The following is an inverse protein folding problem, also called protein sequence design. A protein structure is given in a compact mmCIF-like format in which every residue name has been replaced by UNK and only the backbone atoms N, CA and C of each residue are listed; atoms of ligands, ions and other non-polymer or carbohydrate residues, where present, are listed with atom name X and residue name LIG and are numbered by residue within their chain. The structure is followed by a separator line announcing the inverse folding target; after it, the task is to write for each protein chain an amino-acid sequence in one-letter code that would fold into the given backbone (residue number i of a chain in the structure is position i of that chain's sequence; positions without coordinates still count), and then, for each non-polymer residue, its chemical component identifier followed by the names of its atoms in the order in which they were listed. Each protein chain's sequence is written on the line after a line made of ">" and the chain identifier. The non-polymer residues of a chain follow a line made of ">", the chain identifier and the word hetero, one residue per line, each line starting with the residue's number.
data_IF_171859544068
#
_entry.id   IF_171859544068
#
_cell.length_a   1.000
_cell.length_b   1.000
_cell.length_c   1.000
_cell.angle_alpha   90.00
_cell.angle_beta   90.00
_cell.angle_gamma   90.00
#
_symmetry.space_group_name_H-M   'P 1'
#
loop_
_entity.id
_entity.type
_entity.pdbx_description
1 polymer ?
#
# COMPACT_ATOMS: atom_id res chain seq x y z
N UNK A 1 4.78 -13.48 -16.28
CA UNK A 1 6.48 -12.84 -16.04
C UNK A 1 6.85 -13.92 -14.77
N UNK A 2 7.42 -14.80 -15.01
CA UNK A 2 7.94 -15.77 -14.13
C UNK A 2 9.02 -16.27 -14.51
N UNK A 3 10.81 -16.19 -13.46
CA UNK A 3 11.52 -16.20 -13.80
C UNK A 3 12.30 -15.27 -13.23
N UNK A 4 11.85 -13.91 -12.85
CA UNK A 4 13.43 -12.70 -12.84
C UNK A 4 12.72 -12.42 -11.12
N UNK A 5 13.87 -12.67 -10.75
CA UNK A 5 13.66 -12.44 -9.27
C UNK A 5 13.71 -11.20 -8.56
N UNK A 6 12.14 -10.27 -8.01
CA UNK A 6 12.32 -8.96 -7.83
C UNK A 6 13.16 -8.39 -6.78
N UNK A 7 14.37 -9.35 -5.86
CA UNK A 7 15.12 -9.00 -4.94
C UNK A 7 16.62 -9.85 -5.38
N UNK A 8 17.57 -9.54 -4.85
CA UNK A 8 18.53 -10.62 -4.87
C UNK A 8 18.34 -11.24 -3.68
N UNK A 9 19.19 -12.91 -4.19
CA UNK A 9 18.94 -14.12 -3.32
C UNK A 9 19.02 -14.04 -1.93
N UNK A 10 20.02 -12.93 -1.50
CA UNK A 10 20.28 -12.54 0.03
C UNK A 10 19.68 -11.62 1.01
N UNK A 11 18.54 -11.50 0.09
CA UNK A 11 17.52 -10.29 0.52
C UNK A 11 17.16 -10.38 1.50
N UNK A 12 16.46 -9.59 2.47
CA UNK A 12 15.93 -10.29 3.74
C UNK A 12 13.97 -10.63 3.31
N UNK A 13 13.89 -10.21 2.02
CA UNK A 13 12.64 -10.35 1.49
C UNK A 13 12.62 -12.08 1.28
N UNK A 14 13.78 -12.77 0.96
CA UNK A 14 13.88 -13.60 0.48
C UNK A 14 14.09 -14.72 1.89
N UNK A 15 14.23 -14.29 2.97
CA UNK A 15 14.66 -15.29 3.86
C UNK A 15 13.52 -15.73 5.46
N UNK A 16 13.32 -16.85 5.31
CA UNK A 16 12.11 -17.62 6.12
C UNK A 16 12.17 -16.98 7.55
N UNK A 17 10.94 -16.60 7.95
CA UNK A 17 11.40 -15.81 8.88
C UNK A 17 10.48 -16.84 10.24
N UNK A 18 10.22 -17.99 9.96
CA UNK A 18 9.63 -19.50 10.83
C UNK A 18 10.93 -19.41 12.12
N UNK A 19 12.32 -19.49 11.07
CA UNK A 19 13.25 -19.56 11.84
C UNK A 19 13.92 -18.41 13.16
N UNK A 20 13.65 -17.21 12.50
CA UNK A 20 13.99 -15.82 13.16
C UNK A 20 14.12 -15.77 14.80
N UNK A 21 14.92 -15.42 15.71
CA UNK A 21 14.55 -15.37 16.58
C UNK A 21 13.46 -14.01 16.92
N UNK A 22 12.54 -14.23 18.22
CA UNK A 22 11.41 -13.35 18.32
C UNK A 22 12.14 -11.81 18.94
N UNK A 23 11.96 -10.28 18.43
CA UNK A 23 12.85 -9.43 18.55
C UNK A 23 12.45 -9.26 19.98
N UNK A 24 12.96 -8.92 20.73
CA UNK A 24 13.25 -8.44 22.08
C UNK A 24 11.95 -7.46 22.21
N UNK A 25 11.97 -6.23 21.91
CA UNK A 25 10.32 -5.54 21.68
C UNK A 25 9.26 -5.90 20.57
N UNK A 26 9.13 -7.11 20.53
CA UNK A 26 7.84 -8.01 20.04
C UNK A 26 6.68 -7.38 20.78
N UNK A 27 7.10 -7.30 21.84
CA UNK A 27 5.64 -7.11 22.76
C UNK A 27 5.34 -5.96 22.96
N UNK A 28 6.41 -4.78 22.43
CA UNK A 28 6.11 -3.54 22.45
C UNK A 28 5.26 -2.89 21.43
N UNK A 29 5.98 -3.43 20.04
CA UNK A 29 5.10 -3.43 18.86
C UNK A 29 3.75 -3.66 19.14
N UNK A 30 3.62 -4.98 19.27
CA UNK A 30 1.96 -5.31 19.44
C UNK A 30 1.21 -4.53 20.31
N UNK A 31 1.62 -4.39 21.00
CA UNK A 31 1.21 -3.28 22.34
C UNK A 31 1.16 -1.79 21.37
N UNK A 32 1.44 -1.40 20.77
CA UNK A 32 1.78 -0.28 19.69
C UNK A 32 0.61 -0.44 19.15
N UNK A 33 0.30 -1.56 17.96
CA UNK A 33 -0.56 -1.92 17.34
C UNK A 33 -1.93 -1.93 17.62
N UNK A 34 -2.39 -2.37 18.57
CA UNK A 34 -3.41 -2.61 19.97
C UNK A 34 -4.06 -3.93 19.76
N UNK A 35 -3.36 -4.36 20.32
CA UNK A 35 -3.21 -6.17 20.51
C UNK A 35 -4.85 -6.68 20.65
N UNK A 36 -5.70 -5.56 21.42
CA UNK A 36 -6.70 -6.18 21.32
C UNK A 36 -8.21 -5.25 20.88
N UNK A 37 -7.39 -4.40 20.35
CA UNK A 37 -8.44 -3.44 18.96
C UNK A 37 -8.88 -4.17 17.97
N UNK A 38 -9.78 -3.69 17.36
CA UNK A 38 -10.83 -4.38 16.68
C UNK A 38 -10.08 -4.23 14.84
N UNK A 39 -9.36 -5.07 13.79
CA UNK A 39 -8.56 -4.71 13.04
C UNK A 39 -9.71 -4.19 12.23
N UNK A 40 -9.56 -3.61 11.11
CA UNK A 40 -10.10 -3.57 9.78
C UNK A 40 -9.92 -4.79 8.82
N UNK A 41 -10.50 -5.65 8.53
CA UNK A 41 -9.77 -6.67 7.71
C UNK A 41 -10.16 -6.41 6.35
N UNK A 42 -8.88 -5.72 5.54
CA UNK A 42 -8.97 -5.55 4.20
C UNK A 42 -8.14 -6.74 3.71
N UNK A 43 -8.64 -7.42 3.68
CA UNK A 43 -8.54 -9.11 3.09
C UNK A 43 -9.02 -9.65 2.81
N UNK A 44 -9.41 -8.76 1.14
CA UNK A 44 -10.22 -9.16 0.01
C UNK A 44 -9.69 -9.58 -1.23
N UNK A 45 -10.84 -10.93 -2.11
CA UNK A 45 -10.44 -11.17 -2.98
C UNK A 45 -11.74 -11.76 -3.62
N UNK A 46 -11.65 -11.46 -5.16
CA UNK A 46 -13.00 -11.52 -5.53
C UNK A 46 -13.69 -10.51 -5.98
N UNK A 47 -14.87 -10.69 -5.93
CA UNK A 47 -16.11 -9.18 -6.05
C UNK A 47 -16.87 -8.66 -5.46
N UNK A 48 -16.71 -7.18 -5.33
CA UNK A 48 -17.42 -6.76 -4.47
C UNK A 48 -18.18 -5.86 -5.66
N UNK A 49 -19.62 -5.78 -5.26
CA UNK A 49 -20.66 -4.64 -6.33
C UNK A 49 -20.69 -4.70 -7.95
N UNK A 50 -19.60 -6.00 -8.02
CA UNK A 50 -19.55 -6.50 -9.67
C UNK A 50 -18.21 -5.66 -10.21
N UNK A 51 -17.37 -5.31 -9.27
CA UNK A 51 -15.65 -5.24 -9.43
C UNK A 51 -15.21 -5.67 -8.81
N UNK A 52 -13.57 -6.15 -9.23
CA UNK A 52 -12.86 -6.86 -8.37
C UNK A 52 -12.55 -5.90 -7.27
N UNK A 53 -11.80 -6.57 -5.93
CA UNK A 53 -11.27 -6.05 -4.86
C UNK A 53 -10.25 -5.40 -4.43
N UNK A 54 -10.19 -3.98 -4.12
CA UNK A 54 -8.10 -4.06 -4.06
C UNK A 54 -8.48 -2.86 -4.87
N UNK A 55 -7.61 -1.53 -4.99
CA UNK A 55 -7.40 -0.26 -5.25
C UNK A 55 -6.77 -0.11 -6.86
N UNK A 56 -7.90 -0.20 -7.71
CA UNK A 56 -7.09 -0.60 -9.10
C UNK A 56 -5.96 0.86 -8.98
N UNK A 57 -4.85 0.54 -9.97
CA UNK A 57 -3.73 1.47 -10.62
C UNK A 57 -3.71 1.61 -11.82
N UNK A 58 -2.72 2.47 -12.58
CA UNK A 58 -3.03 2.77 -13.68
C UNK A 58 -1.07 3.50 -13.71
N UNK A 59 -0.64 3.17 -14.96
CA UNK A 59 0.68 3.84 -15.24
C UNK A 59 0.62 4.86 -15.94
N UNK A 60 1.34 6.05 -15.81
CA UNK A 60 0.81 7.24 -16.92
C UNK A 60 2.49 7.26 -17.19
N UNK A 61 2.41 7.75 -18.60
CA UNK A 61 4.49 8.92 -18.54
C UNK A 61 4.62 9.46 -17.71
N UNK A 62 5.81 10.02 -17.22
CA UNK A 62 6.45 10.26 -16.34
C UNK A 62 5.81 11.94 -16.98
N UNK A 63 5.92 12.80 -18.00
CA UNK A 63 5.68 14.21 -18.57
C UNK A 63 4.11 14.00 -18.15
N UNK A 64 3.34 12.77 -17.87
CA UNK A 64 1.99 13.28 -17.90
C UNK A 64 2.04 14.99 -16.65
N UNK A 65 0.70 15.75 -17.58
CA UNK A 65 0.08 16.69 -16.41
C UNK A 65 -0.58 16.24 -15.36
N UNK A 66 -0.55 16.71 -14.21
CA UNK A 66 -1.32 16.70 -12.88
C UNK A 66 -2.54 16.73 -13.21
N UNK A 67 -3.27 16.19 -12.37
CA UNK A 67 -4.79 16.19 -12.29
C UNK A 67 -5.66 16.49 -11.16
N UNK A 68 -6.60 17.25 -11.05
CA UNK A 68 -7.05 17.08 -9.34
C UNK A 68 -8.09 15.72 -9.67
N UNK A 69 -8.16 15.04 -8.60
CA UNK A 69 -8.85 13.93 -8.24
C UNK A 69 -9.98 14.45 -7.15
N UNK A 70 -10.82 13.86 -7.25
CA UNK A 70 -12.03 13.70 -6.02
C UNK A 70 -12.23 12.18 -5.73
N UNK A 71 -12.22 11.83 -3.96
CA UNK A 71 -12.52 10.29 -3.90
C UNK A 71 -14.07 10.28 -3.17
N UNK A 72 -14.15 8.90 -3.43
CA UNK A 72 -15.61 8.78 -2.44
C UNK A 72 -15.31 8.50 -1.27
N UNK A 73 -14.03 7.76 -1.26
CA UNK A 73 -13.59 7.70 0.47
C UNK A 73 -12.43 7.94 0.55
N UNK A 74 -12.89 9.42 0.93
CA UNK A 74 -11.83 10.57 1.45
C UNK A 74 -11.17 10.50 2.68
N UNK A 75 -11.69 9.75 3.55
CA UNK A 75 -11.07 9.22 4.69
C UNK A 75 -10.11 7.94 4.94
N UNK A 76 -9.96 7.43 3.43
CA UNK A 76 -9.18 5.87 3.84
C UNK A 76 -8.08 6.73 3.04
N UNK A 77 -8.09 8.26 2.55
CA UNK A 77 -6.99 8.76 2.27
C UNK A 77 -5.82 9.56 2.81
N UNK A 78 -4.66 9.74 3.08
CA UNK A 78 -4.51 11.01 3.72
C UNK A 78 -4.78 12.19 3.01
N UNK A 79 -5.52 13.28 4.11
CA UNK A 79 -5.39 14.69 3.17
C UNK A 79 -4.06 15.51 3.14
N UNK A 80 -3.90 15.86 1.60
CA UNK A 80 -2.56 16.05 1.14
C UNK A 80 -2.77 17.79 1.44
N UNK A 81 -1.53 18.06 2.29
CA UNK A 81 -1.07 18.98 2.25
C UNK A 81 -2.21 20.51 2.10
N UNK A 82 -2.72 21.31 2.66
CA UNK A 82 -3.06 22.71 1.48
C UNK A 82 -2.18 23.10 0.78
N UNK A 83 -2.59 22.87 -0.75
CA UNK A 83 -1.60 23.19 -2.04
C UNK A 83 -0.87 22.35 -2.06
N UNK A 84 -1.12 21.32 -2.02
CA UNK A 84 -0.19 19.81 -2.40
C UNK A 84 -0.57 18.96 -3.79
N UNK A 85 -0.89 19.38 -4.43
CA UNK A 85 -1.53 18.16 -5.60
C UNK A 85 -0.86 16.62 -5.29
N UNK A 86 -1.15 15.94 -5.06
CA UNK A 86 -1.22 14.43 -4.88
C UNK A 86 0.08 14.02 -5.97
N UNK A 87 0.72 14.37 -6.72
CA UNK A 87 1.94 14.58 -7.95
C UNK A 87 3.15 15.44 -7.05
N UNK A 88 3.11 15.95 -6.07
CA UNK A 88 4.66 17.00 -5.92
C UNK A 88 5.11 16.19 -4.83
N UNK A 89 5.63 14.46 -5.13
CA UNK A 89 6.19 13.57 -4.69
C UNK A 89 7.01 13.03 -5.78
N UNK A 90 8.18 13.16 -5.99
CA UNK A 90 9.36 13.08 -6.94
C UNK A 90 9.64 11.09 -7.25
N UNK A 91 8.66 11.33 -8.18
CA UNK A 91 8.86 9.52 -8.88
C UNK A 91 8.82 8.80 -8.44
N UNK A 92 7.52 7.79 -8.20
CA UNK A 92 6.58 6.93 -8.16
C UNK A 92 5.10 6.85 -9.23
N UNK A 93 5.57 6.41 -10.02
CA UNK A 93 5.03 6.26 -11.29
C UNK A 93 3.57 5.28 -10.49
N UNK A 94 2.70 5.48 -10.08
CA UNK A 94 1.41 5.27 -9.06
C UNK A 94 0.06 6.22 -9.23
N UNK A 95 -0.72 6.30 -10.47
CA UNK A 95 -2.12 6.85 -10.16
C UNK A 95 -2.86 5.89 -9.30
N UNK A 96 -3.08 6.06 -8.07
CA UNK A 96 -4.74 5.46 -7.56
C UNK A 96 -5.33 5.85 -7.46
N UNK A 97 -6.20 4.90 -8.72
CA UNK A 97 -7.60 5.78 -8.66
C UNK A 97 -8.65 4.73 -7.72
N UNK A 98 -9.53 5.87 -7.14
CA UNK A 98 -10.73 5.53 -6.34
C UNK A 98 -12.13 5.60 -7.28
N UNK A 99 -12.56 5.16 -8.23
CA UNK A 99 -13.34 5.42 -8.98
C UNK A 99 -14.88 6.24 -7.51
#
# INVERSE_FOLDING_TARGET
>A
MEGCPLFPPNNIWNVLVDRLPVHPDSAAYVNTIGKDDPVHPDFDSGTWEGGPIGIPYTTVPGDQPLKTVTFDYADESDSGRAGWAIGSLPAANLLILNP
#
